data_IF_371715843258
#
_entry.id   IF_371715843258
#
_cell.length_a   1.000
_cell.length_b   1.000
_cell.length_c   1.000
_cell.angle_alpha   90.00
_cell.angle_beta   90.00
_cell.angle_gamma   90.00
#
_symmetry.space_group_name_H-M   'P 1'
#
loop_
_entity.id
_entity.type
_entity.pdbx_description
1 polymer ?
#
# COMPACT_ATOMS: atom_id res chain seq x y z
N UNK A 1 1.44 19.20 4.42
CA UNK A 1 0.44 18.79 3.12
C UNK A 1 0.24 17.48 2.95
N UNK A 2 -0.97 17.03 3.45
CA UNK A 2 -1.15 15.98 2.94
C UNK A 2 -1.77 15.96 1.59
N UNK A 3 -1.13 15.27 0.96
CA UNK A 3 -1.64 14.57 -0.42
C UNK A 3 -2.68 13.99 -0.53
N UNK A 4 -4.04 14.25 -0.08
CA UNK A 4 -5.01 13.88 -0.34
C UNK A 4 -5.30 13.83 -1.92
N UNK A 5 -5.07 14.97 -2.48
CA UNK A 5 -6.24 14.93 -4.04
C UNK A 5 -5.16 14.37 -4.74
N UNK A 6 -3.75 13.98 -4.65
CA UNK A 6 -3.07 12.83 -5.45
C UNK A 6 -3.60 12.07 -6.36
N UNK A 7 -3.46 12.26 -7.50
CA UNK A 7 -4.37 10.94 -8.15
C UNK A 7 -3.75 9.54 -7.85
N UNK A 8 -4.90 8.79 -7.99
CA UNK A 8 -4.68 7.23 -7.15
C UNK A 8 -3.77 6.78 -8.37
N UNK A 9 -3.04 5.81 -8.14
CA UNK A 9 -1.70 4.96 -8.94
C UNK A 9 -2.46 3.79 -8.49
N UNK A 10 -2.18 2.66 -9.92
CA UNK A 10 -1.78 1.30 -9.74
C UNK A 10 -1.46 0.85 -9.10
N UNK A 11 -1.91 -0.90 -8.71
CA UNK A 11 -1.34 -1.80 -8.20
C UNK A 11 0.69 -1.86 -8.79
N UNK A 12 0.31 -1.65 -10.41
CA UNK A 12 1.68 -1.73 -11.33
C UNK A 12 2.66 -0.79 -10.49
N UNK A 13 2.12 0.60 -11.23
CA UNK A 13 3.01 1.82 -10.67
C UNK A 13 3.46 1.66 -9.05
N UNK A 14 2.57 1.44 -8.16
CA UNK A 14 2.72 1.18 -6.55
C UNK A 14 4.18 0.18 -6.92
N UNK A 15 3.92 -0.32 -7.13
CA UNK A 15 5.01 -1.85 -7.11
C UNK A 15 6.53 -1.16 -7.97
N UNK A 16 6.23 -0.86 -8.33
CA UNK A 16 7.26 -0.08 -9.48
C UNK A 16 8.34 1.33 -8.25
N UNK A 17 7.34 1.98 -7.95
CA UNK A 17 7.98 2.94 -7.25
C UNK A 17 8.44 2.35 -5.97
N UNK A 18 7.86 1.74 -4.88
CA UNK A 18 8.36 0.58 -3.81
C UNK A 18 9.68 -0.78 -4.51
N UNK A 19 9.80 -0.48 -5.64
CA UNK A 19 10.51 -1.67 -6.20
C UNK A 19 10.31 -2.93 -5.95
N UNK A 20 8.91 -3.29 -5.76
CA UNK A 20 8.63 -4.81 -5.11
C UNK A 20 7.45 -5.24 -6.33
N UNK A 21 7.69 -6.89 -6.39
CA UNK A 21 6.92 -7.04 -7.29
C UNK A 21 5.27 -7.13 -7.42
N UNK A 22 4.37 -7.24 -8.43
CA UNK A 22 3.20 -6.44 -8.23
C UNK A 22 2.18 -7.95 -7.26
N UNK A 23 2.93 -9.03 -7.82
CA UNK A 23 2.14 -9.72 -6.73
C UNK A 23 2.10 -9.96 -5.25
N UNK A 24 3.40 -9.10 -4.61
CA UNK A 24 3.77 -8.87 -3.82
C UNK A 24 2.53 -7.77 -2.80
N UNK A 25 2.43 -6.86 -3.64
CA UNK A 25 1.14 -5.84 -3.25
C UNK A 25 -0.47 -6.07 -3.62
N UNK A 26 -0.79 -7.30 -4.11
CA UNK A 26 -1.88 -7.82 -3.84
C UNK A 26 -1.89 -8.90 -3.11
N UNK A 27 -0.87 -9.70 -2.41
CA UNK A 27 -0.72 -10.23 -1.44
C UNK A 27 -0.73 -9.35 -0.25
N UNK A 28 0.03 -8.28 0.24
CA UNK A 28 -0.35 -7.54 1.08
C UNK A 28 -1.65 -6.65 1.39
N UNK A 29 -2.28 -6.51 0.32
CA UNK A 29 -3.82 -6.11 -0.08
C UNK A 29 -4.80 -7.44 1.09
N UNK A 30 -4.49 -7.78 0.60
CA UNK A 30 -5.25 -9.26 0.39
C UNK A 30 -5.10 -9.78 2.11
N UNK A 31 -3.71 -9.95 2.67
CA UNK A 31 -3.71 -9.90 3.97
C UNK A 31 -3.83 -8.81 4.89
N UNK A 32 -4.91 -7.45 4.36
CA UNK A 32 -4.65 -6.14 5.00
C UNK A 32 -3.67 -6.12 5.88
N UNK A 33 -2.32 -5.84 5.18
CA UNK A 33 -1.25 -5.10 5.60
C UNK A 33 -1.11 -4.11 4.95
N UNK A 34 -1.78 -3.57 3.73
CA UNK A 34 -1.90 -2.23 3.53
C UNK A 34 -3.47 -2.25 2.78
N UNK A 35 -3.93 -0.91 2.46
CA UNK A 35 -5.13 -0.80 2.11
C UNK A 35 -5.26 0.15 0.94
N UNK A 36 -5.99 -0.43 0.01
CA UNK A 36 -6.36 0.27 -1.51
C UNK A 36 -7.26 1.34 -0.94
N UNK A 37 -7.43 2.77 -1.28
CA UNK A 37 -7.63 3.95 -1.37
C UNK A 37 -8.80 3.54 -2.44
N UNK A 38 -9.36 2.84 -3.19
CA UNK A 38 -9.92 2.80 -3.99
C UNK A 38 -9.94 1.12 -4.49
N UNK A 39 -11.43 0.38 -4.81
CA UNK A 39 -11.92 -0.88 -5.49
C UNK A 39 -12.84 -0.15 -6.12
N UNK A 40 -11.89 -0.53 -7.57
CA UNK A 40 -12.79 -0.25 -8.72
C UNK A 40 -13.90 -1.29 -9.02
N UNK A 41 -14.83 -1.48 -9.69
CA UNK A 41 -15.94 -2.53 -9.84
C UNK A 41 -15.80 -3.76 -10.20
N UNK A 42 -14.37 -3.50 -11.45
CA UNK A 42 -13.45 -4.51 -11.66
C UNK A 42 -12.86 -5.20 -10.84
N UNK A 43 -12.65 -4.71 -9.64
CA UNK A 43 -11.63 -5.59 -8.40
C UNK A 43 -10.16 -5.21 -8.44
N UNK A 44 -10.03 -3.67 -9.09
CA UNK A 44 -8.95 -2.98 -9.21
C UNK A 44 -8.63 -2.15 -8.43
N UNK A 45 -7.12 -2.55 -7.58
CA UNK A 45 -7.15 -1.60 -6.60
C UNK A 45 -6.24 -0.59 -6.91
N UNK A 46 -6.25 0.75 -6.32
CA UNK A 46 -6.42 1.81 -6.59
C UNK A 46 -5.70 2.46 -5.08
N UNK A 47 -4.53 2.86 -5.34
CA UNK A 47 -3.19 3.57 -4.14
C UNK A 47 -2.77 5.25 -4.22
N UNK A 48 -2.71 5.40 -2.86
CA UNK A 48 -2.42 6.80 -2.43
C UNK A 48 -0.79 6.38 -1.94
N UNK A 49 0.52 6.77 -2.86
CA UNK A 49 1.30 5.96 -2.01
C UNK A 49 1.71 6.76 -0.51
N UNK A 50 1.05 7.96 -0.63
CA UNK A 50 2.42 7.97 0.97
C UNK A 50 1.20 7.16 1.46
N UNK A 51 -0.05 6.99 1.54
CA UNK A 51 -0.56 6.05 2.81
C UNK A 51 -0.55 4.58 3.15
N UNK A 52 0.46 4.25 1.28
CA UNK A 52 1.04 2.51 1.69
C UNK A 52 2.10 2.56 2.47
N UNK A 53 3.03 3.53 2.09
CA UNK A 53 4.35 4.09 3.00
C UNK A 53 4.63 4.32 4.18
N UNK A 54 3.07 5.19 4.57
CA UNK A 54 2.81 4.88 6.34
C UNK A 54 2.27 4.18 6.95
N UNK A 55 1.44 2.92 6.07
CA UNK A 55 1.06 1.53 6.66
C UNK A 55 2.51 0.74 6.90
N UNK A 56 3.29 0.90 5.70
CA UNK A 56 4.36 -0.04 5.96
C UNK A 56 5.31 0.27 7.25
N UNK A 57 5.35 1.61 7.38
CA UNK A 57 6.42 1.77 8.55
C UNK A 57 5.56 1.73 9.64
N UNK A 58 4.20 1.52 9.70
CA UNK A 58 3.53 1.26 11.06
C UNK A 58 3.82 -0.30 11.36
N UNK A 59 3.58 -0.76 10.61
CA UNK A 59 4.30 -1.92 10.57
C UNK A 59 5.15 -2.56 10.96
N UNK A 60 6.16 -2.13 10.19
CA UNK A 60 7.79 -2.15 10.77
C UNK A 60 7.96 -1.97 12.32
N UNK A 61 7.43 -0.91 12.93
CA UNK A 61 7.66 -0.24 14.11
C UNK A 61 6.91 -1.58 14.81
N UNK A 62 5.81 -1.85 14.62
CA UNK A 62 4.78 -2.78 15.58
C UNK A 62 5.59 -3.94 15.55
N UNK A 63 6.34 -4.76 14.59
CA UNK A 63 7.00 -5.64 14.34
C UNK A 63 8.17 -5.60 15.42
N UNK A 64 8.88 -4.86 15.43
CA UNK A 64 10.16 -4.32 16.45
C UNK A 64 9.36 -4.34 17.36
N UNK A 65 9.05 -3.79 18.41
CA UNK A 65 8.34 -3.29 19.49
C UNK A 65 7.27 -4.58 20.16
N UNK A 66 6.93 -5.75 18.99
CA UNK A 66 6.69 -7.12 19.13
C UNK A 66 8.11 -8.01 19.99
N UNK A 67 9.36 -7.70 19.18
CA UNK A 67 10.69 -8.41 19.61
C UNK A 67 11.56 -8.24 20.03
N UNK A 68 10.71 -6.77 21.49
CA UNK A 68 11.60 -6.86 22.46
C UNK A 68 10.92 -7.18 23.80
#
# INVERSE_FOLDING_TARGET
>A
MTDRDAPLISSTELAAKLGLARRTISHYAKQGLITPALITPGGQYRWRYEDVVAEMRALAEKRRQEQE
#
